data_IF_986161085683
#
_entry.id   IF_986161085683
#
_cell.length_a   1.000
_cell.length_b   1.000
_cell.length_c   1.000
_cell.angle_alpha   90.00
_cell.angle_beta   90.00
_cell.angle_gamma   90.00
#
_symmetry.space_group_name_H-M   'P 1'
#
loop_
_entity.id
_entity.type
_entity.pdbx_description
1 polymer ?
#
# COMPACT_ATOMS: atom_id res chain seq x y z
N UNK A 1 3.04 -4.08 9.83
CA UNK A 1 2.01 -3.15 8.78
C UNK A 1 3.09 -3.48 7.59
N UNK A 2 2.02 -4.14 6.45
CA UNK A 2 2.97 -3.75 5.41
C UNK A 2 2.61 -2.62 4.68
N UNK A 3 3.30 -2.26 3.80
CA UNK A 3 3.28 -0.97 2.73
C UNK A 3 3.80 -1.33 1.48
N UNK A 4 3.04 -1.34 0.26
CA UNK A 4 3.15 -1.01 -1.11
C UNK A 4 3.72 -0.23 -1.29
N UNK A 5 5.02 0.28 -1.82
CA UNK A 5 5.27 1.16 -2.60
C UNK A 5 5.57 0.73 -4.42
N UNK A 6 5.58 1.79 -5.29
CA UNK A 6 6.05 1.41 -5.95
C UNK A 6 7.38 1.02 -6.69
N UNK A 7 8.27 0.47 -5.80
CA UNK A 7 10.06 0.53 -5.68
C UNK A 7 10.24 -0.66 -4.90
N UNK A 8 9.66 -1.05 -3.94
CA UNK A 8 9.74 -2.38 -2.98
C UNK A 8 8.27 -1.98 -1.93
N UNK A 9 7.94 -3.09 -1.50
CA UNK A 9 7.32 -3.68 -0.37
C UNK A 9 8.16 -3.56 1.03
N UNK A 10 7.17 -3.05 1.85
CA UNK A 10 7.89 -2.53 3.13
C UNK A 10 7.13 -2.79 4.24
N UNK A 11 7.93 -3.68 4.98
CA UNK A 11 7.63 -4.28 6.45
C UNK A 11 7.77 -3.17 7.84
N UNK A 12 6.84 -2.29 7.95
CA UNK A 12 6.92 -1.32 9.25
C UNK A 12 5.93 -1.56 10.22
N UNK A 13 6.53 -1.37 11.50
CA UNK A 13 5.57 -0.96 12.98
C UNK A 13 4.89 0.22 12.71
N UNK A 14 3.74 0.57 12.25
CA UNK A 14 2.94 1.18 12.46
C UNK A 14 2.10 1.53 13.91
N UNK A 15 2.44 2.66 14.31
CA UNK A 15 1.90 3.10 15.48
C UNK A 15 0.17 4.02 15.19
N UNK A 16 -0.97 3.40 15.16
CA UNK A 16 -2.20 4.38 15.19
C UNK A 16 -2.33 5.46 16.26
N UNK A 17 -2.18 6.41 16.24
CA UNK A 17 -2.18 7.78 17.34
C UNK A 17 -4.26 7.26 18.20
N UNK A 18 -4.25 7.20 19.09
CA UNK A 18 -4.69 7.18 20.31
C UNK A 18 -5.44 8.40 21.08
N UNK A 19 -5.49 9.50 20.52
CA UNK A 19 -5.55 10.68 21.37
C UNK A 19 -7.26 10.99 21.35
N UNK A 20 -7.34 11.46 22.38
CA UNK A 20 -9.00 11.62 22.09
C UNK A 20 -9.66 12.42 21.07
N UNK A 21 -8.57 13.22 20.31
CA UNK A 21 -8.88 13.52 18.91
C UNK A 21 -8.93 13.06 17.89
N UNK A 22 -8.47 11.59 18.22
CA UNK A 22 -7.78 10.69 17.09
C UNK A 22 -8.80 10.01 15.84
N UNK A 23 -8.47 10.55 14.89
CA UNK A 23 -9.71 10.11 13.83
C UNK A 23 -9.26 8.66 13.29
N UNK A 24 -10.69 8.25 12.93
CA UNK A 24 -10.53 6.62 12.83
C UNK A 24 -8.96 6.58 12.19
N UNK A 25 -8.61 5.30 12.27
CA UNK A 25 -8.01 4.45 11.56
C UNK A 25 -7.32 4.72 10.17
N UNK A 26 -8.52 4.69 9.30
CA UNK A 26 -8.37 4.67 7.95
C UNK A 26 -8.27 5.90 7.23
N UNK A 27 -8.91 6.94 8.32
CA UNK A 27 -8.35 8.42 8.19
C UNK A 27 -6.85 9.11 8.33
N UNK A 28 -6.54 8.44 9.58
CA UNK A 28 -5.22 8.48 10.12
C UNK A 28 -4.07 8.35 8.63
N UNK A 29 -4.57 6.77 7.85
CA UNK A 29 -3.68 5.74 6.44
C UNK A 29 -3.94 7.36 5.73
N UNK A 30 -5.17 7.67 5.15
CA UNK A 30 -5.22 8.33 3.98
C UNK A 30 -4.80 9.73 4.27
N UNK A 31 -4.41 10.46 5.30
CA UNK A 31 -3.83 11.76 5.95
C UNK A 31 -2.38 11.84 5.81
N UNK A 32 -1.55 10.38 5.12
CA UNK A 32 -0.40 10.38 5.24
C UNK A 32 -0.28 9.40 3.31
N UNK A 33 -1.45 10.01 2.87
CA UNK A 33 -1.06 9.25 1.01
C UNK A 33 -1.14 7.15 1.58
N UNK A 34 -1.81 7.10 1.98
CA UNK A 34 -2.09 5.23 2.45
C UNK A 34 -3.02 5.00 2.32
N UNK A 35 -3.77 4.07 1.09
CA UNK A 35 -4.63 3.64 1.23
C UNK A 35 -5.04 2.02 1.60
N UNK A 36 -6.11 2.03 2.86
CA UNK A 36 -5.68 0.60 3.38
C UNK A 36 -6.26 -0.64 2.83
N UNK A 37 -5.49 -1.95 2.51
CA UNK A 37 -6.19 -2.55 1.73
C UNK A 37 -7.11 -3.57 2.77
N UNK A 38 -8.06 -2.71 3.84
CA UNK A 38 -8.99 -3.54 4.22
C UNK A 38 -9.43 -2.13 5.44
N UNK A 39 -10.60 -2.23 5.43
CA UNK A 39 -11.69 -1.36 5.91
C UNK A 39 -11.59 -1.10 7.80
N UNK A 40 -12.26 -2.15 8.40
CA UNK A 40 -12.14 -2.64 9.74
C UNK A 40 -10.38 -2.96 10.31
N UNK A 41 -9.37 -3.46 9.85
CA UNK A 41 -8.04 -4.01 10.70
C UNK A 41 -7.07 -3.69 9.56
N UNK A 42 -6.94 -2.53 9.12
CA UNK A 42 -5.66 -2.36 8.25
C UNK A 42 -4.66 -3.13 8.26
N UNK A 43 -3.90 -4.41 7.92
CA UNK A 43 -2.69 -4.69 7.92
C UNK A 43 -1.88 -4.50 7.08
N UNK A 44 -2.39 -4.09 6.16
CA UNK A 44 -1.77 -3.63 4.68
C UNK A 44 -2.09 -2.49 4.15
N UNK A 45 -1.57 -1.65 3.50
CA UNK A 45 -1.86 -0.44 3.00
C UNK A 45 -0.85 -0.62 1.76
N UNK A 46 -1.31 0.66 0.71
CA UNK A 46 -0.43 1.03 -0.53
C UNK A 46 -0.39 2.55 -0.89
N UNK A 47 0.55 2.90 -1.31
CA UNK A 47 0.49 4.54 -1.63
C UNK A 47 -0.26 4.66 -2.67
N UNK A 48 -0.47 6.01 -2.66
CA UNK A 48 -1.33 6.33 -3.76
C UNK A 48 -0.39 6.69 -5.28
N UNK A 49 0.74 6.34 -4.89
CA UNK A 49 1.74 6.44 -6.25
C UNK A 49 2.00 4.84 -6.83
N UNK A 50 1.72 4.18 -5.59
CA UNK A 50 1.33 2.48 -6.26
C UNK A 50 0.31 2.07 -6.86
N UNK A 51 -0.81 3.02 -6.41
CA UNK A 51 -2.20 2.86 -7.00
C UNK A 51 -2.30 3.39 -8.42
N UNK A 52 -1.42 4.79 -8.41
CA UNK A 52 -1.78 5.29 -10.14
C UNK A 52 -0.69 4.95 -10.92
N UNK A 53 0.15 4.12 -10.10
CA UNK A 53 1.07 2.83 -11.21
C UNK A 53 0.50 2.03 -11.94
N UNK A 54 -0.28 1.56 -10.84
CA UNK A 54 -0.93 0.33 -11.21
C UNK A 54 -2.15 0.78 -12.10
N UNK A 55 -3.19 1.92 -12.03
CA UNK A 55 -3.70 2.50 -12.64
C UNK A 55 -3.47 2.34 -13.76
N UNK A 56 -2.66 3.15 -14.61
CA UNK A 56 -2.18 3.33 -15.49
C UNK A 56 -1.76 2.22 -16.17
N UNK A 57 -0.66 1.02 -15.71
CA UNK A 57 -0.64 -0.35 -16.08
C UNK A 57 -1.84 -0.91 -16.59
N UNK A 58 -3.02 -1.55 -15.73
CA UNK A 58 -4.01 -1.86 -16.11
C UNK A 58 -4.73 -1.27 -17.27
N UNK A 59 -4.68 -0.21 -17.45
CA UNK A 59 -5.10 0.38 -18.75
C UNK A 59 -4.00 -0.15 -20.37
N UNK A 60 -2.99 0.06 -19.74
CA UNK A 60 -2.48 0.16 -21.12
C UNK A 60 -2.17 -1.53 -21.32
N UNK A 61 -1.99 -2.38 -20.52
CA UNK A 61 -1.45 -3.88 -20.24
C UNK A 61 -2.52 -4.60 -19.63
N UNK A 62 -3.71 -4.48 -19.36
CA UNK A 62 -4.26 -5.59 -18.68
C UNK A 62 -3.68 -6.55 -17.63
N UNK A 63 -3.21 -5.68 -17.03
CA UNK A 63 -2.17 -6.44 -15.93
C UNK A 63 -3.04 -6.11 -14.50
N UNK A 64 -3.62 -7.51 -14.04
CA UNK A 64 -3.95 -7.97 -12.95
C UNK A 64 -3.38 -7.48 -11.84
N UNK A 65 -3.71 -6.58 -10.56
CA UNK A 65 -3.51 -6.53 -9.11
C UNK A 65 -2.59 -7.89 -8.63
N UNK A 66 -2.88 -8.73 -9.00
CA UNK A 66 -1.66 -10.40 -8.72
C UNK A 66 -0.63 -10.10 -9.22
N UNK A 67 -0.78 -9.69 -11.06
CA UNK A 67 0.32 -9.74 -11.55
C UNK A 67 1.46 -8.83 -11.17
N UNK A 68 1.06 -7.24 -10.79
CA UNK A 68 1.50 -6.34 -10.30
C UNK A 68 2.55 -6.71 -9.36
N UNK A 69 1.69 -7.01 -8.30
CA UNK A 69 1.73 -7.27 -6.65
C UNK A 69 3.51 -8.31 -7.06
N UNK A 70 3.27 -9.25 -7.67
CA UNK A 70 3.88 -9.72 -7.97
C UNK A 70 5.47 -9.93 -8.47
N UNK A 71 5.48 -8.92 -9.66
CA UNK A 71 6.11 -8.01 -9.96
C UNK A 71 6.81 -7.14 -9.05
N UNK A 72 6.36 -6.38 -7.96
CA UNK A 72 7.28 -5.67 -6.95
C UNK A 72 7.83 -7.24 -6.14
N UNK A 73 6.94 -7.73 -5.57
CA UNK A 73 7.68 -8.85 -4.73
C UNK A 73 9.46 -9.37 -5.18
N UNK A 74 8.95 -9.95 -6.62
CA UNK A 74 10.26 -10.38 -7.20
C UNK A 74 11.08 -8.95 -7.33
N UNK A 75 10.86 -7.91 -7.30
CA UNK A 75 12.14 -6.68 -7.58
C UNK A 75 12.64 -6.43 -6.18
N UNK A 76 11.80 -6.47 -5.21
CA UNK A 76 12.39 -6.83 -3.77
C UNK A 76 12.93 -7.94 -3.53
N UNK A 77 12.62 -8.96 -4.17
CA UNK A 77 13.77 -10.38 -3.64
C UNK A 77 14.62 -10.65 -4.64
N UNK A 78 14.91 -9.88 -5.59
CA UNK A 78 16.15 -9.85 -6.78
C UNK A 78 17.27 -9.21 -6.15
N UNK A 79 17.73 -8.68 -4.93
CA UNK A 79 18.79 -7.99 -4.24
C UNK A 79 19.79 -8.87 -3.63
N UNK A 80 19.63 -9.84 -3.93
CA UNK A 80 20.53 -11.55 -3.84
C UNK A 80 22.00 -10.83 -4.02
#
# INVERSE_FOLDING_TARGET
>A
FVVVDTHDVHVLSLNFCNCEKSQGYIQQLLRISWYPATSSRPRTAATFRVLEHFHLLSLESKVSAYEYYNTLARLVDNTG
#
